data_IF_414967581332
#
_entry.id   IF_414967581332
#
_cell.length_a   1.000
_cell.length_b   1.000
_cell.length_c   1.000
_cell.angle_alpha   90.00
_cell.angle_beta   90.00
_cell.angle_gamma   90.00
#
_symmetry.space_group_name_H-M   'P 1'
#
loop_
_entity.id
_entity.type
_entity.pdbx_description
1 polymer ?
#
# COMPACT_ATOMS: atom_id res chain seq x y z
N UNK A 1 -23.25 7.60 -5.97
CA UNK A 1 -21.96 7.90 -6.11
C UNK A 1 -21.34 6.93 -5.67
N UNK A 2 -20.36 6.28 -6.57
CA UNK A 2 -19.77 5.39 -6.63
C UNK A 2 -18.65 5.79 -5.48
N UNK A 3 -18.44 5.17 -4.25
CA UNK A 3 -17.42 5.59 -3.47
C UNK A 3 -16.15 4.66 -4.06
N UNK A 4 -15.22 5.46 -4.43
CA UNK A 4 -14.21 4.64 -5.02
C UNK A 4 -13.20 4.44 -4.44
N UNK A 5 -12.81 3.77 -4.33
CA UNK A 5 -11.48 2.94 -3.24
C UNK A 5 -9.97 3.29 -3.80
N UNK A 6 -9.62 3.37 -3.05
CA UNK A 6 -7.42 3.94 -3.07
C UNK A 6 -7.81 4.85 -2.15
N UNK A 7 -6.26 4.65 -1.86
CA UNK A 7 -5.61 4.76 -0.41
C UNK A 7 -4.63 6.35 -1.11
N UNK A 8 -5.18 7.76 -1.11
CA UNK A 8 -4.84 8.88 -1.29
C UNK A 8 -3.20 9.12 -0.59
N UNK A 9 -1.90 9.62 -1.47
CA UNK A 9 -0.62 10.18 -0.99
C UNK A 9 0.61 10.44 -1.92
N UNK A 10 0.23 12.26 -1.93
CA UNK A 10 0.76 12.84 -2.65
C UNK A 10 0.70 13.03 -4.01
N UNK A 11 -0.94 13.05 -4.54
CA UNK A 11 -0.78 12.63 -5.94
C UNK A 11 -0.78 11.24 -6.36
N UNK A 12 -0.82 10.25 -5.58
CA UNK A 12 -1.10 9.21 -5.87
C UNK A 12 -2.24 8.41 -5.35
N UNK A 13 -3.18 7.13 -6.26
CA UNK A 13 -3.57 6.54 -5.93
C UNK A 13 -3.06 4.92 -5.15
N UNK A 14 -3.37 4.17 -4.55
CA UNK A 14 -3.45 3.20 -4.01
C UNK A 14 -4.63 1.94 -3.98
N UNK A 15 -4.61 1.08 -4.65
CA UNK A 15 -5.52 -0.05 -4.98
C UNK A 15 -5.43 -1.16 -5.16
N UNK A 16 -6.22 -1.97 -4.62
CA UNK A 16 -5.77 -3.33 -4.59
C UNK A 16 -6.45 -3.80 -6.20
N UNK A 17 -5.70 -4.34 -7.15
CA UNK A 17 -5.72 -5.46 -8.51
C UNK A 17 -7.06 -5.37 -8.97
N UNK A 18 -7.73 -6.01 -8.10
CA UNK A 18 -9.29 -6.33 -8.11
C UNK A 18 -10.19 -4.87 -8.81
N UNK A 19 -9.87 -3.88 -8.08
CA UNK A 19 -10.28 -2.26 -8.48
C UNK A 19 -9.57 -1.84 -9.19
N UNK A 20 -9.07 -2.38 -10.39
CA UNK A 20 -8.09 -1.79 -11.74
C UNK A 20 -9.34 -1.07 -12.57
N UNK A 21 -10.52 -1.73 -12.84
CA UNK A 21 -11.36 -1.23 -13.68
C UNK A 21 -12.02 -0.27 -13.25
N UNK A 22 -12.11 0.30 -11.57
CA UNK A 22 -12.65 1.54 -11.21
C UNK A 22 -11.51 3.07 -11.72
N UNK A 23 -10.21 2.65 -11.95
CA UNK A 23 -9.50 3.51 -11.71
C UNK A 23 -8.66 3.56 -13.39
N UNK A 24 -8.65 2.35 -13.44
CA UNK A 24 -7.83 2.46 -15.29
C UNK A 24 -8.55 2.44 -16.04
N UNK A 25 -8.19 2.97 -17.24
CA UNK A 25 -8.70 2.67 -19.04
C UNK A 25 -8.52 1.45 -19.25
N UNK A 26 -9.20 0.93 -20.25
CA UNK A 26 -9.35 -0.22 -20.37
C UNK A 26 -7.67 -0.30 -21.58
N UNK A 27 -7.00 0.46 -21.70
CA UNK A 27 -6.11 0.50 -22.34
C UNK A 27 -4.59 0.34 -21.61
N UNK A 28 -5.09 1.17 -20.31
CA UNK A 28 -3.95 0.60 -19.04
C UNK A 28 -4.21 -0.16 -18.48
N UNK A 29 -5.55 -1.12 -18.20
CA UNK A 29 -6.06 -2.15 -17.60
C UNK A 29 -5.55 -3.17 -18.58
N UNK A 30 -5.73 -3.35 -19.68
CA UNK A 30 -4.48 -4.43 -20.50
C UNK A 30 -3.73 -4.75 -20.71
N UNK A 31 -2.82 -3.44 -20.55
CA UNK A 31 -1.16 -3.21 -20.51
C UNK A 31 -0.86 -4.06 -19.04
N UNK A 32 -1.64 -3.76 -18.07
CA UNK A 32 -1.47 -4.13 -16.71
C UNK A 32 -1.45 -5.58 -16.73
N UNK A 33 -2.19 -6.14 -17.14
CA UNK A 33 -3.19 -7.69 -16.91
C UNK A 33 -1.98 -8.61 -18.16
N UNK A 34 -1.09 -7.91 -19.05
CA UNK A 34 -0.15 -8.73 -19.72
C UNK A 34 1.08 -8.80 -18.71
N UNK A 35 1.36 -8.31 -17.91
CA UNK A 35 2.65 -8.10 -17.30
C UNK A 35 2.42 -9.58 -16.31
N UNK A 36 3.59 -10.46 -16.51
CA UNK A 36 3.74 -11.87 -16.00
C UNK A 36 4.50 -11.71 -14.45
N UNK A 37 3.88 -10.64 -14.22
CA UNK A 37 4.64 -10.53 -12.46
C UNK A 37 3.72 -10.77 -11.10
N UNK A 38 3.53 -11.38 -10.31
CA UNK A 38 2.86 -11.03 -9.24
C UNK A 38 2.84 -9.38 -8.33
N UNK A 39 1.54 -8.93 -8.05
CA UNK A 39 1.17 -7.95 -7.32
C UNK A 39 0.08 -8.17 -6.66
N UNK A 40 -0.07 -6.94 -5.94
CA UNK A 40 -1.68 -6.72 -4.88
C UNK A 40 -1.99 -5.51 -5.20
N UNK A 41 -0.94 -4.48 -5.24
CA UNK A 41 -1.56 -3.41 -5.14
C UNK A 41 -0.82 -2.69 -6.45
N UNK A 42 -1.56 -1.68 -7.12
CA UNK A 42 -1.28 -0.84 -8.31
C UNK A 42 -1.08 0.55 -7.19
N UNK A 43 -0.28 1.19 -7.71
CA UNK A 43 -0.36 2.67 -7.90
C UNK A 43 -0.28 3.81 -9.25
N UNK A 44 -1.05 4.47 -8.63
CA UNK A 44 -1.45 5.31 -10.38
C UNK A 44 -1.05 6.83 -9.46
N UNK A 45 -0.28 7.34 -10.49
CA UNK A 45 -0.13 8.87 -10.23
C UNK A 45 -1.12 9.43 -10.95
N UNK A 46 -2.58 10.19 -10.65
CA UNK A 46 -3.67 10.54 -10.92
C UNK A 46 -3.32 11.93 -12.15
N UNK A 47 -1.91 12.64 -12.11
CA UNK A 47 -1.87 13.36 -13.02
C UNK A 47 -0.86 13.34 -14.47
N UNK A 48 -0.11 12.08 -13.76
CA UNK A 48 1.01 11.89 -15.45
C UNK A 48 0.36 10.60 -15.33
N UNK A 49 -0.58 9.68 -15.04
CA UNK A 49 -0.77 7.92 -15.16
C UNK A 49 0.08 7.09 -14.79
N UNK A 50 1.13 7.71 -14.58
CA UNK A 50 2.69 6.33 -14.45
C UNK A 50 1.39 5.66 -13.25
N UNK A 51 1.99 4.70 -14.24
CA UNK A 51 1.43 2.93 -13.43
C UNK A 51 2.58 2.39 -12.50
N UNK A 52 2.59 1.86 -11.05
CA UNK A 52 3.63 1.21 -10.80
C UNK A 52 2.84 -0.28 -9.77
N UNK A 53 2.85 -0.87 -9.99
CA UNK A 53 2.68 -2.57 -9.81
C UNK A 53 3.89 -2.56 -8.19
N UNK A 54 2.85 -2.75 -6.93
CA UNK A 54 3.66 -3.11 -5.79
C UNK A 54 3.12 -4.54 -5.13
N UNK A 55 4.36 -5.63 -5.09
CA UNK A 55 4.77 -6.60 -4.71
C UNK A 55 4.90 -6.56 -3.28
N UNK A 56 4.36 -7.43 -2.39
CA UNK A 56 4.20 -7.46 -0.99
C UNK A 56 4.90 -9.11 -0.31
N UNK A 57 5.57 -8.82 0.77
CA UNK A 57 5.85 -10.55 1.54
C UNK A 57 5.05 -10.88 1.61
N UNK A 58 3.99 -10.31 2.81
CA UNK A 58 2.62 -10.88 2.80
C UNK A 58 1.22 -9.57 3.12
N UNK A 59 0.80 -9.15 1.92
CA UNK A 59 -0.34 -8.26 1.72
C UNK A 59 -1.50 -8.56 2.77
N UNK A 60 -2.02 -9.98 2.93
CA UNK A 60 -3.17 -10.33 3.21
C UNK A 60 -2.98 -10.68 4.89
N UNK A 61 -1.84 -11.27 5.21
CA UNK A 61 -1.84 -11.60 6.98
C UNK A 61 -1.17 -10.30 7.50
N UNK A 62 -0.03 -9.58 7.29
CA UNK A 62 0.69 -8.72 7.89
C UNK A 62 -0.20 -7.44 8.12
N UNK A 63 -0.11 -6.98 9.67
CA UNK A 63 -0.36 -5.48 9.94
C UNK A 63 -0.15 -4.61 8.98
N UNK A 64 0.84 -4.46 8.79
CA UNK A 64 2.00 -3.07 8.14
C UNK A 64 3.05 -4.22 6.49
N UNK A 65 1.95 -4.25 5.25
CA UNK A 65 3.05 -5.04 4.67
C UNK A 65 4.06 -4.69 4.46
N UNK A 66 4.86 -5.42 4.18
CA UNK A 66 6.37 -5.22 3.43
C UNK A 66 6.18 -5.39 1.94
N UNK A 67 6.72 -4.15 1.54
CA UNK A 67 7.27 -4.08 0.00
C UNK A 67 8.35 -4.97 -0.45
N UNK A 68 8.12 -5.68 -1.66
CA UNK A 68 9.29 -6.67 -1.68
C UNK A 68 9.76 -6.17 -2.94
N UNK A 69 9.14 -5.84 -4.08
CA UNK A 69 9.30 -5.05 -4.96
C UNK A 69 8.20 -3.94 -5.48
N UNK A 70 8.85 -3.18 -6.77
CA UNK A 70 7.77 -2.19 -7.37
C UNK A 70 8.44 -2.32 -8.84
N UNK A 71 7.44 -2.43 -9.31
CA UNK A 71 7.62 -2.47 -11.00
C UNK A 71 7.06 -1.26 -12.32
N UNK A 72 7.55 -0.49 -12.60
CA UNK A 72 7.02 0.56 -13.07
C UNK A 72 6.74 0.25 -14.48
N UNK A 73 4.88 0.03 -15.32
CA UNK A 73 4.49 -0.23 -16.26
C UNK A 73 5.40 0.44 -17.74
N UNK A 74 5.49 1.62 -17.70
CA UNK A 74 5.92 2.58 -18.96
C UNK A 74 7.43 2.64 -18.96
N UNK A 75 8.22 2.35 -17.63
CA UNK A 75 9.68 2.61 -17.50
C UNK A 75 11.05 1.17 -17.83
N UNK A 76 9.70 0.26 -17.59
CA UNK A 76 10.03 -1.77 -17.44
C UNK A 76 11.32 -1.53 -16.86
N UNK A 77 10.75 -1.21 -15.71
CA UNK A 77 11.73 -0.79 -14.68
C UNK A 77 11.16 -1.67 -13.07
N UNK A 78 11.91 -2.58 -12.98
CA UNK A 78 11.72 -2.80 -11.69
C UNK A 78 12.63 -2.16 -10.46
N UNK A 79 12.16 -2.36 -9.50
CA UNK A 79 13.15 -1.98 -8.19
C UNK A 79 12.73 -3.40 -6.64
N UNK A 80 13.45 -3.53 -6.23
CA UNK A 80 13.61 -4.41 -5.37
C UNK A 80 14.17 -3.25 -3.88
N UNK A 81 13.22 -3.72 -2.79
CA UNK A 81 13.80 -2.81 -1.41
C UNK A 81 15.21 -3.31 -0.89
N UNK A 82 16.16 -2.29 -0.83
CA UNK A 82 17.03 -3.07 0.62
C UNK A 82 16.95 -3.36 1.98
N UNK A 83 17.65 -3.59 2.40
CA UNK A 83 17.90 -3.77 4.09
C UNK A 83 17.08 -3.08 4.77
N UNK A 84 16.55 -2.17 4.41
CA UNK A 84 15.34 -1.19 5.67
C UNK A 84 14.05 -1.21 4.47
N UNK A 85 13.68 -2.39 3.97
CA UNK A 85 12.45 -1.81 3.08
C UNK A 85 10.96 -0.94 3.42
N UNK A 86 10.43 -0.33 2.65
CA UNK A 86 9.07 0.10 3.01
C UNK A 86 7.88 -0.44 3.66
N UNK A 87 7.16 -0.27 4.78
CA UNK A 87 6.23 -0.75 5.14
C UNK A 87 4.86 0.39 4.34
N UNK A 88 3.58 -0.61 4.18
CA UNK A 88 2.49 0.32 3.88
C UNK A 88 1.61 0.53 4.88
N UNK A 89 1.23 1.46 5.99
CA UNK A 89 0.35 1.79 6.59
C UNK A 89 -1.29 1.67 5.95
N UNK A 90 -2.41 1.56 6.83
CA UNK A 90 -3.81 1.46 6.37
C UNK A 90 -3.85 0.83 5.14
N UNK A 91 -3.50 -0.82 4.78
CA UNK A 91 -3.99 -0.98 4.04
C UNK A 91 -5.47 -1.08 3.84
N UNK A 92 -6.27 -1.45 5.00
CA UNK A 92 -7.90 -0.96 4.45
C UNK A 92 -8.08 0.17 3.79
N UNK A 93 -7.26 1.36 3.36
CA UNK A 93 -7.82 2.03 2.49
C UNK A 93 -7.48 1.62 0.99
N UNK A 94 -6.91 0.76 0.74
CA UNK A 94 -6.57 -0.15 -0.55
C UNK A 94 -7.78 -0.63 -1.24
N UNK A 95 -8.94 -1.01 -0.32
CA UNK A 95 -9.84 -2.02 -0.87
C UNK A 95 -11.19 -1.34 -0.04
N UNK A 96 -12.57 -2.58 -0.47
CA UNK A 96 -13.99 -2.03 0.00
C UNK A 96 -13.78 -2.90 1.24
N UNK A 97 -14.65 -2.36 2.29
CA UNK A 97 -15.30 -2.99 3.50
C UNK A 97 -15.19 -4.49 3.49
N UNK A 98 -16.28 -4.83 2.39
CA UNK A 98 -16.19 -6.22 1.82
C UNK A 98 -15.09 -7.14 1.31
N UNK A 99 -14.05 -6.44 1.31
CA UNK A 99 -13.09 -7.30 0.97
C UNK A 99 -12.74 -8.59 1.75
N UNK A 100 -12.87 -9.32 0.77
CA UNK A 100 -12.62 -10.95 1.53
C UNK A 100 -11.13 -11.69 1.66
N UNK A 101 -10.26 -10.78 1.17
CA UNK A 101 -8.39 -10.85 0.90
C UNK A 101 -8.22 -11.13 2.84
N UNK A 102 -8.80 -9.77 3.81
CA UNK A 102 -7.93 -10.07 5.61
C UNK A 102 -9.41 -9.50 5.86
N UNK A 103 -9.57 -9.32 7.31
CA UNK A 103 -10.45 -8.86 8.30
C UNK A 103 -10.27 -7.24 7.99
N UNK A 104 -10.91 -6.57 7.51
CA UNK A 104 -11.11 -5.13 6.99
C UNK A 104 -11.30 -4.53 8.26
N UNK A 105 -12.24 -4.78 8.86
CA UNK A 105 -12.25 -4.39 10.34
C UNK A 105 -10.69 -4.34 11.66
N UNK A 106 -9.95 -5.42 11.39
CA UNK A 106 -8.84 -5.58 12.25
C UNK A 106 -8.01 -4.80 11.87
N UNK A 107 -8.07 -4.38 9.89
CA UNK A 107 -6.65 -3.29 9.90
C UNK A 107 -7.23 -2.22 10.44
N UNK A 108 -8.80 -1.88 10.16
CA UNK A 108 -9.15 -0.05 10.68
C UNK A 108 -8.72 -0.40 12.22
N UNK A 109 -8.67 -1.36 13.11
CA UNK A 109 -8.66 -1.17 14.67
C UNK A 109 -6.85 -0.94 14.71
N UNK A 110 -6.25 -1.73 13.96
CA UNK A 110 -4.67 -1.98 13.65
C UNK A 110 -4.13 -0.39 13.70
N UNK A 111 -5.16 0.61 12.52
CA UNK A 111 -4.76 2.21 12.07
C UNK A 111 -5.15 2.75 13.28
N UNK A 112 -6.15 2.50 13.89
CA UNK A 112 -6.43 3.40 15.27
C UNK A 112 -5.88 3.68 16.20
N UNK A 113 -5.26 2.25 16.71
CA UNK A 113 -4.61 2.11 17.84
C UNK A 113 -2.95 2.64 18.21
N UNK A 114 -2.14 2.42 16.87
CA UNK A 114 -0.86 3.41 16.70
C UNK A 114 -1.14 4.69 16.16
N UNK A 115 -2.22 5.12 15.80
CA UNK A 115 -2.81 6.55 15.75
C UNK A 115 -3.04 7.06 16.80
N UNK A 116 -3.45 6.68 17.64
CA UNK A 116 -3.75 7.10 19.23
C UNK A 116 -2.57 7.66 19.84
N UNK A 117 -1.38 6.73 19.46
CA UNK A 117 -0.08 6.81 20.26
C UNK A 117 1.26 7.50 19.38
N UNK A 118 0.84 7.62 18.35
CA UNK A 118 1.81 8.13 17.43
C UNK A 118 1.88 10.01 17.44
N UNK A 119 2.48 10.49 17.77
CA UNK A 119 3.01 12.08 18.45
C UNK A 119 2.93 12.78 16.93
N UNK A 120 2.47 12.47 15.78
CA UNK A 120 2.33 13.10 14.47
C UNK A 120 2.91 14.28 14.25
N UNK A 121 3.93 14.15 14.65
CA UNK A 121 5.46 14.59 14.09
C UNK A 121 5.58 14.59 12.35
N UNK A 122 6.21 15.65 11.95
CA UNK A 122 6.78 15.78 10.57
C UNK A 122 7.96 14.76 10.90
N UNK A 123 9.11 14.80 11.77
CA UNK A 123 10.10 13.65 12.04
C UNK A 123 9.54 12.36 11.94
N UNK A 124 8.53 12.55 12.60
CA UNK A 124 7.69 10.62 12.77
C UNK A 124 7.59 10.41 11.07
N UNK A 125 6.28 11.57 10.68
CA UNK A 125 5.64 11.12 9.91
C UNK A 125 6.51 10.11 8.44
N UNK A 126 7.68 11.34 8.54
CA UNK A 126 8.41 10.97 7.51
C UNK A 126 9.53 9.71 7.61
N UNK A 127 9.28 8.93 8.85
CA UNK A 127 9.91 7.56 8.75
C UNK A 127 9.42 6.78 9.19
N UNK A 128 7.83 6.75 9.62
CA UNK A 128 7.06 5.15 9.44
C UNK A 128 6.83 4.33 8.71
N UNK A 129 7.23 4.82 7.19
CA UNK A 129 7.24 4.05 6.31
C UNK A 129 8.66 3.05 6.10
N UNK A 130 9.64 2.84 7.20
CA UNK A 130 10.90 2.03 7.11
C UNK A 130 10.10 1.34 7.88
N UNK A 131 10.93 0.14 7.36
CA UNK A 131 10.73 -1.17 8.74
C UNK A 131 11.09 -1.01 10.03
N UNK A 132 12.75 -0.47 9.81
CA UNK A 132 13.29 -0.55 11.07
C UNK A 132 12.59 0.18 12.48
N UNK A 133 12.24 1.49 11.66
CA UNK A 133 11.97 2.24 12.45
C UNK A 133 10.46 2.21 12.73
N UNK A 134 9.59 1.55 12.06
CA UNK A 134 8.55 1.28 12.43
C UNK A 134 8.45 0.10 13.64
N UNK A 135 9.11 -1.08 13.52
CA UNK A 135 8.91 -2.02 14.44
C UNK A 135 9.47 -1.52 15.98
N UNK A 136 10.71 -0.67 15.87
CA UNK A 136 11.54 0.05 16.65
C UNK A 136 10.34 0.90 17.53
N UNK A 137 9.66 1.33 17.07
CA UNK A 137 8.68 2.91 17.34
C UNK A 137 7.07 1.50 18.36
N UNK A 138 7.11 0.35 17.19
CA UNK A 138 5.96 -0.02 17.62
C UNK A 138 5.99 -0.97 19.27
N UNK A 139 7.53 -0.82 18.96
CA UNK A 139 8.06 -1.89 20.35
C UNK A 139 8.14 -0.67 21.66
N UNK A 140 8.53 0.43 21.32
CA UNK A 140 8.25 2.05 22.39
C UNK A 140 6.80 2.15 22.87
N UNK A 141 6.29 1.57 22.26
CA UNK A 141 5.04 2.06 22.44
C UNK A 141 3.40 0.50 23.05
N UNK A 142 4.86 -0.56 22.95
CA UNK A 142 3.96 -1.84 23.61
C UNK A 142 2.89 -2.71 22.38
N UNK A 143 3.01 -1.66 21.29
CA UNK A 143 2.17 -2.93 20.04
C UNK A 143 2.93 -4.25 19.18
N UNK A 144 1.62 -5.00 18.88
CA UNK A 144 2.21 -5.56 18.23
C UNK A 144 2.74 -5.69 16.84
N UNK A 145 4.15 -6.73 16.29
CA UNK A 145 5.33 -6.24 15.25
C UNK A 145 4.38 -6.90 14.05
#
# INVERSE_FOLDING_TARGET
MTNTVGKRIAGKLYFHKIYMGDHLTESEAALVTDIPRMYEVIRLDVRTREIVLVDYVDFFNAHEPVIKTTYNVYADKERKQGNNPLVHHHKNQMVKPDFYGFFYQESVDRSRAWQALSPRTRQFTSQIGRLNFWQEWLSTVNLPL
#
